data_IF_266872991789
#
_entry.id   IF_266872991789
#
_cell.length_a   1.000
_cell.length_b   1.000
_cell.length_c   1.000
_cell.angle_alpha   90.00
_cell.angle_beta   90.00
_cell.angle_gamma   90.00
#
_symmetry.space_group_name_H-M   'P 1'
#
loop_
_entity.id
_entity.type
_entity.pdbx_description
1 polymer ?
#
# COMPACT_ATOMS: atom_id res chain seq x y z
N UNK A 1 2.69 26.11 14.68
CA UNK A 1 1.27 25.11 14.36
C UNK A 1 1.58 24.75 12.78
N UNK A 2 1.76 25.82 11.71
CA UNK A 2 1.63 25.04 9.95
C UNK A 2 3.00 24.19 10.30
N UNK A 3 4.31 24.25 10.67
CA UNK A 3 5.16 23.16 10.85
C UNK A 3 4.65 21.90 10.79
N UNK A 4 3.93 21.78 12.44
CA UNK A 4 3.19 20.49 13.19
C UNK A 4 2.27 19.99 12.21
N UNK A 5 1.43 20.73 11.33
CA UNK A 5 0.12 20.37 10.50
C UNK A 5 0.69 19.92 9.17
N UNK A 6 1.97 20.24 8.71
CA UNK A 6 2.53 20.12 7.25
C UNK A 6 3.40 18.35 7.70
N UNK A 7 3.90 18.57 9.02
CA UNK A 7 4.86 17.27 9.13
C UNK A 7 3.56 15.74 9.42
N UNK A 8 2.49 16.47 10.33
CA UNK A 8 1.76 15.11 10.52
C UNK A 8 0.78 15.01 8.94
N UNK A 9 0.51 15.59 8.38
CA UNK A 9 -0.17 15.20 6.86
C UNK A 9 0.38 15.15 5.77
N UNK A 10 1.93 15.44 5.21
CA UNK A 10 2.94 15.19 4.64
C UNK A 10 3.35 13.74 4.82
N UNK A 11 3.76 13.61 6.30
CA UNK A 11 4.08 12.27 6.71
C UNK A 11 3.86 11.63 6.74
N UNK A 12 2.01 11.39 6.86
CA UNK A 12 1.03 10.26 6.29
C UNK A 12 1.57 9.74 4.88
N UNK A 13 1.54 10.85 3.70
CA UNK A 13 2.06 10.44 2.49
C UNK A 13 3.39 9.71 2.32
N UNK A 14 4.07 10.14 3.23
CA UNK A 14 5.51 9.76 3.25
C UNK A 14 5.71 8.30 3.72
N UNK A 15 4.66 8.06 4.88
CA UNK A 15 4.24 6.88 5.83
C UNK A 15 4.10 5.53 4.70
N UNK A 16 2.85 5.84 3.38
CA UNK A 16 2.38 4.80 2.51
C UNK A 16 3.51 4.89 1.50
N UNK A 17 4.63 5.63 1.26
CA UNK A 17 5.57 5.25 0.24
C UNK A 17 6.39 4.14 0.56
N UNK A 18 6.82 4.85 2.17
CA UNK A 18 7.37 3.07 2.20
C UNK A 18 6.71 1.76 3.02
N UNK A 19 6.15 2.40 3.02
CA UNK A 19 4.95 0.85 2.78
C UNK A 19 4.83 0.51 1.64
N UNK A 20 4.26 0.63 0.89
CA UNK A 20 4.58 0.43 0.04
C UNK A 20 5.61 -0.52 -0.72
N UNK A 21 6.56 0.62 -0.23
CA UNK A 21 8.15 -0.08 -1.44
C UNK A 21 8.55 -1.39 -0.26
N UNK A 22 7.87 -1.24 1.62
CA UNK A 22 8.45 -2.16 2.02
C UNK A 22 7.69 -3.28 2.25
N UNK A 23 5.69 -3.54 1.57
CA UNK A 23 5.46 -4.65 1.16
C UNK A 23 6.21 -5.16 -0.10
N UNK A 24 6.58 -4.21 -1.56
CA UNK A 24 7.02 -5.07 -2.52
C UNK A 24 8.22 -5.45 -2.57
N UNK A 25 9.37 -4.92 -1.42
CA UNK A 25 10.10 -5.69 -1.15
C UNK A 25 9.83 -7.01 -0.33
N UNK A 26 9.30 -6.85 0.47
CA UNK A 26 8.52 -8.36 1.03
C UNK A 26 8.30 -9.39 -0.20
N UNK A 27 7.31 -8.91 -1.70
CA UNK A 27 7.39 -9.71 -2.40
C UNK A 27 8.23 -10.18 -3.33
N UNK A 28 9.00 -9.47 -3.59
CA UNK A 28 10.40 -9.80 -4.35
C UNK A 28 11.27 -10.80 -3.70
N UNK A 29 11.80 -10.35 -2.35
CA UNK A 29 12.45 -11.02 -1.60
C UNK A 29 12.00 -12.52 -0.96
N UNK A 30 10.23 -12.40 -1.06
CA UNK A 30 9.66 -13.48 -0.46
C UNK A 30 9.94 -13.71 1.10
N UNK A 31 9.54 -12.66 1.60
CA UNK A 31 9.92 -12.45 2.82
C UNK A 31 8.79 -12.41 3.79
N UNK A 32 7.77 -13.29 2.86
CA UNK A 32 6.69 -13.46 3.82
C UNK A 32 6.67 -15.12 3.36
N UNK A 33 7.39 -15.99 3.16
CA UNK A 33 7.87 -17.52 3.08
C UNK A 33 8.25 -17.98 3.85
N UNK A 34 7.56 -19.14 4.02
CA UNK A 34 8.54 -19.81 5.37
C UNK A 34 9.40 -19.62 6.06
N UNK A 35 10.09 -19.40 7.14
CA UNK A 35 9.27 -19.43 8.48
C UNK A 35 8.77 -18.03 8.91
N UNK A 36 8.54 -17.40 8.12
CA UNK A 36 7.85 -15.74 8.14
C UNK A 36 6.39 -15.01 7.76
N UNK A 37 5.82 -16.40 7.92
CA UNK A 37 4.35 -16.04 8.08
C UNK A 37 3.62 -15.18 8.85
N UNK A 38 4.03 -15.19 10.18
CA UNK A 38 3.43 -14.70 11.30
C UNK A 38 4.10 -12.84 11.08
N UNK A 39 5.08 -12.94 10.40
CA UNK A 39 5.74 -11.56 10.00
C UNK A 39 4.87 -10.41 9.01
N UNK A 40 4.69 -11.77 8.32
CA UNK A 40 4.10 -10.68 7.05
C UNK A 40 2.37 -10.68 7.52
N UNK A 41 1.78 -11.47 8.62
CA UNK A 41 0.39 -11.50 9.05
C UNK A 41 0.37 -10.34 9.70
N UNK A 42 1.14 -10.08 10.89
CA UNK A 42 1.23 -8.71 11.68
C UNK A 42 1.42 -7.71 10.50
N UNK A 43 2.02 -7.99 9.74
CA UNK A 43 2.55 -6.53 8.69
C UNK A 43 1.10 -6.25 7.95
N UNK A 44 0.29 -7.22 7.84
CA UNK A 44 -0.92 -6.62 7.10
C UNK A 44 -2.05 -6.33 7.68
N UNK A 45 -1.81 -7.21 9.37
CA UNK A 45 -2.84 -5.96 9.94
C UNK A 45 -2.05 -5.16 10.06
N UNK A 46 -1.10 -4.79 10.72
CA UNK A 46 -0.38 -3.33 10.36
C UNK A 46 -1.09 -2.17 9.33
N UNK A 47 -0.80 -3.02 7.91
CA UNK A 47 -1.22 -2.22 6.49
C UNK A 47 -2.92 -1.45 6.97
N UNK A 48 -3.78 -3.01 7.38
CA UNK A 48 -5.19 -2.18 7.61
C UNK A 48 -5.29 -1.29 8.54
N UNK A 49 -4.27 -1.62 9.89
CA UNK A 49 -4.75 -0.30 10.99
C UNK A 49 -4.45 0.83 10.35
N UNK A 50 -3.28 0.81 9.63
CA UNK A 50 -2.36 2.20 9.49
C UNK A 50 -3.90 2.91 8.28
N UNK A 51 -4.37 2.43 7.31
CA UNK A 51 -5.56 2.56 6.66
C UNK A 51 -6.33 3.09 7.40
N UNK A 52 -7.16 2.38 8.30
CA UNK A 52 -7.72 2.91 9.49
C UNK A 52 -7.46 4.32 9.99
N UNK A 53 -5.98 4.16 10.52
CA UNK A 53 -5.63 5.82 11.37
C UNK A 53 -5.58 6.90 10.31
N UNK A 54 -4.89 6.34 8.90
CA UNK A 54 -5.39 7.76 7.86
C UNK A 54 -6.60 8.24 7.72
N UNK A 55 -7.63 6.76 7.61
CA UNK A 55 -8.75 7.65 7.41
C UNK A 55 -9.28 8.48 7.92
N UNK A 56 -9.15 7.86 9.24
CA UNK A 56 -9.96 8.59 10.76
C UNK A 56 -8.99 10.26 10.89
N UNK A 57 -7.91 10.35 10.69
CA UNK A 57 -7.42 11.64 10.60
C UNK A 57 -7.63 12.45 9.52
N UNK A 58 -7.68 11.47 8.35
CA UNK A 58 -7.98 12.91 7.16
C UNK A 58 -9.62 13.12 7.57
N UNK A 59 -10.78 12.74 8.25
CA UNK A 59 -11.59 13.47 8.25
C UNK A 59 -11.41 14.71 9.34
N UNK A 60 -10.44 14.48 9.98
CA UNK A 60 -10.74 15.65 11.29
C UNK A 60 -10.54 16.73 11.17
N UNK A 61 -9.60 17.20 9.90
CA UNK A 61 -10.06 18.89 9.25
C UNK A 61 -11.40 18.85 9.08
N UNK A 62 -11.95 18.89 8.74
CA UNK A 62 -13.25 18.66 8.73
C UNK A 62 -13.69 19.78 7.11
N UNK A 63 -12.92 19.58 6.28
CA UNK A 63 -12.88 20.02 4.90
C UNK A 63 -14.10 19.53 4.01
N UNK A 64 -14.21 19.93 2.59
CA UNK A 64 -15.04 19.03 1.46
C UNK A 64 -14.86 17.78 1.25
N UNK A 65 -13.41 17.05 1.30
CA UNK A 65 -13.39 16.20 0.79
C UNK A 65 -12.83 15.27 2.12
N UNK A 66 -13.00 15.48 3.42
CA UNK A 66 -12.94 15.14 4.90
C UNK A 66 -14.24 14.56 5.13
N UNK A 67 -15.41 15.43 4.83
CA UNK A 67 -17.02 15.13 5.20
C UNK A 67 -17.10 14.20 4.00
N UNK A 68 -17.51 14.45 3.04
CA UNK A 68 -17.83 13.54 1.89
C UNK A 68 -16.55 11.96 1.68
N UNK A 69 -15.95 12.16 1.60
CA UNK A 69 -14.87 10.62 1.89
C UNK A 69 -15.38 10.07 3.17
N UNK A 70 -15.36 10.67 4.27
CA UNK A 70 -16.14 9.70 5.20
C UNK A 70 -17.69 9.22 4.68
N UNK A 71 -18.48 10.03 4.00
CA UNK A 71 -20.07 9.27 3.95
C UNK A 71 -19.86 8.56 2.70
N UNK A 72 -19.34 8.92 1.78
CA UNK A 72 -18.37 7.57 0.87
C UNK A 72 -18.22 6.38 1.43
N UNK A 73 -17.11 6.37 2.53
CA UNK A 73 -16.68 5.20 3.07
C UNK A 73 -17.47 4.75 3.69
N UNK A 74 -18.05 5.22 4.48
CA UNK A 74 -18.96 4.72 5.82
C UNK A 74 -20.38 4.05 4.75
N UNK A 75 -20.93 4.71 3.90
CA UNK A 75 -22.46 4.19 3.52
C UNK A 75 -21.85 2.95 2.29
N UNK A 76 -20.19 2.77 1.93
CA UNK A 76 -20.06 1.25 1.41
C UNK A 76 -20.42 0.05 2.29
N UNK A 77 -20.47 0.03 4.29
CA UNK A 77 -21.17 -0.42 4.05
C UNK A 77 -22.43 -1.10 4.70
N UNK A 78 -23.31 0.16 4.15
CA UNK A 78 -24.52 -0.03 4.03
C UNK A 78 -24.71 -1.03 2.74
N UNK A 79 -23.96 -1.41 1.55
CA UNK A 79 -23.67 -2.87 0.95
C UNK A 79 -24.06 -4.07 1.45
N UNK A 80 -23.85 -4.13 2.91
CA UNK A 80 -23.96 -5.37 2.83
C UNK A 80 -25.65 -5.65 3.61
N UNK A 81 -25.93 -6.90 3.33
CA UNK A 81 -27.57 -7.42 3.29
C UNK A 81 -27.81 -7.37 4.91
N UNK A 82 -28.74 -7.32 5.40
CA UNK A 82 -29.32 -7.10 6.84
C UNK A 82 -28.90 -6.25 7.64
N UNK A 83 -27.93 -6.19 7.59
CA UNK A 83 -26.99 -5.43 9.04
C UNK A 83 -26.59 -4.12 8.45
N UNK A 84 -26.34 -3.75 7.17
CA UNK A 84 -25.37 -2.96 6.68
C UNK A 84 -26.31 -1.35 7.06
N UNK A 85 -27.21 -1.32 7.38
CA UNK A 85 -27.62 0.02 7.70
C UNK A 85 -27.37 0.44 8.54
N UNK A 86 -27.91 -0.73 9.77
CA UNK A 86 -27.31 -0.56 11.25
C UNK A 86 -25.82 -0.05 11.68
N UNK A 87 -24.79 -0.43 10.77
CA UNK A 87 -23.89 -0.81 10.79
C UNK A 87 -23.04 0.89 10.29
N UNK A 88 -23.84 1.46 9.73
CA UNK A 88 -23.72 2.71 9.11
C UNK A 88 -24.31 3.58 10.12
N UNK A 89 -25.26 3.55 11.08
CA UNK A 89 -25.86 4.50 11.45
C UNK A 89 -24.83 4.12 13.21
N UNK A 90 -24.43 2.83 13.88
CA UNK A 90 -23.40 2.70 14.51
C UNK A 90 -22.32 3.03 14.49
N UNK A 91 -21.52 3.50 13.16
CA UNK A 91 -20.54 4.00 12.72
C UNK A 91 -20.71 5.53 13.16
N UNK A 92 -21.36 6.38 12.09
CA UNK A 92 -22.13 7.63 12.34
C UNK A 92 -22.39 8.18 13.69
N UNK A 93 -22.90 7.17 14.76
CA UNK A 93 -23.32 7.50 15.75
C UNK A 93 -24.92 8.83 15.85
N UNK A 94 -25.09 8.56 14.57
CA UNK A 94 -26.54 9.25 14.20
C UNK A 94 -26.85 8.87 12.69
N UNK A 95 -28.08 9.46 12.21
CA UNK A 95 -29.04 9.24 10.98
C UNK A 95 -27.34 9.47 9.60
N UNK A 96 -27.01 10.88 10.00
CA UNK A 96 -26.23 12.17 8.82
C UNK A 96 -24.41 11.67 9.89
N UNK A 97 -23.63 12.27 8.68
CA UNK A 97 -22.68 12.66 9.80
C UNK A 97 -22.52 14.09 10.26
N UNK A 98 -22.50 13.88 11.89
CA UNK A 98 -22.34 15.00 12.51
C UNK A 98 -20.99 15.04 13.16
N UNK A 99 -21.35 15.99 13.97
CA UNK A 99 -20.24 16.63 15.75
C UNK A 99 -19.85 14.90 16.19
N UNK A 100 -21.38 14.26 16.68
CA UNK A 100 -20.71 12.80 17.16
C UNK A 100 -19.55 12.29 16.08
N UNK A 101 -20.24 12.12 14.66
CA UNK A 101 -18.94 10.89 14.12
C UNK A 101 -17.84 11.42 14.21
N UNK A 102 -17.49 12.84 14.22
CA UNK A 102 -16.07 13.74 14.72
C UNK A 102 -15.83 13.05 15.99
N UNK A 103 -15.92 13.36 16.65
CA UNK A 103 -15.38 13.13 18.14
C UNK A 103 -15.37 11.99 18.43
N UNK A 104 -16.21 11.06 17.94
CA UNK A 104 -15.49 9.33 17.64
C UNK A 104 -14.49 9.11 17.20
N UNK A 105 -14.20 9.76 15.57
CA UNK A 105 -13.43 9.42 14.75
C UNK A 105 -11.33 10.18 15.99
N UNK A 106 -11.98 11.45 16.03
CA UNK A 106 -11.07 12.05 16.58
C UNK A 106 -10.37 10.58 18.20
N UNK A 107 -11.50 10.29 18.66
CA UNK A 107 -10.62 9.49 19.71
C UNK A 107 -10.41 8.45 19.37
N UNK A 108 -10.64 7.86 18.46
CA UNK A 108 -10.37 6.47 17.59
C UNK A 108 -8.74 6.68 17.01
N UNK A 109 -8.59 8.28 16.86
CA UNK A 109 -7.39 8.11 15.28
C UNK A 109 -6.35 8.95 16.68
N UNK A 110 -6.37 9.36 17.82
CA UNK A 110 -5.86 9.80 19.00
C UNK A 110 -5.00 8.83 19.53
N UNK A 111 -6.47 8.18 20.04
CA UNK A 111 -5.70 6.86 21.31
C UNK A 111 -5.86 5.94 20.40
N UNK A 112 -6.82 4.83 20.27
CA UNK A 112 -7.45 3.71 20.19
C UNK A 112 -6.35 2.72 19.13
N UNK A 113 -6.57 3.75 17.82
CA UNK A 113 -5.77 3.05 16.96
C UNK A 113 -3.74 3.27 16.96
N UNK A 114 -3.17 4.13 17.45
CA UNK A 114 -2.33 4.00 17.55
C UNK A 114 -1.54 3.40 18.62
N UNK A 115 -2.59 3.07 19.69
CA UNK A 115 -1.98 1.71 20.69
C UNK A 115 -2.44 0.77 20.31
N UNK A 116 -3.18 -0.17 19.29
CA UNK A 116 -3.04 -0.88 18.89
C UNK A 116 -2.13 -1.03 17.12
N UNK A 117 -1.29 -0.04 16.56
CA UNK A 117 -0.51 0.20 16.19
C UNK A 117 0.72 -0.41 17.03
N UNK A 118 1.24 0.45 18.00
CA UNK A 118 2.36 -0.02 18.86
C UNK A 118 2.48 -1.21 19.01
N UNK A 119 1.35 -1.71 19.73
CA UNK A 119 1.19 -3.06 20.38
C UNK A 119 1.29 -4.30 19.08
N UNK A 120 0.81 -3.95 17.71
CA UNK A 120 1.24 -4.66 16.24
C UNK A 120 2.60 -4.70 15.70
N UNK A 121 3.17 -3.44 15.86
CA UNK A 121 4.68 -3.18 15.56
C UNK A 121 5.53 -3.79 16.40
N UNK A 122 5.27 -4.14 17.76
CA UNK A 122 6.11 -4.90 18.76
C UNK A 122 6.12 -6.33 18.46
N UNK A 123 4.80 -6.52 17.97
CA UNK A 123 4.44 -8.18 18.10
C UNK A 123 5.25 -8.31 15.95
N UNK A 124 5.19 -7.22 15.58
CA UNK A 124 5.82 -7.48 14.17
C UNK A 124 7.57 -8.09 14.74
N UNK A 125 7.93 -7.20 15.23
CA UNK A 125 9.54 -6.99 15.57
C UNK A 125 10.18 -8.27 16.85
N UNK A 126 8.87 -8.59 17.18
CA UNK A 126 9.21 -10.19 18.19
C UNK A 126 9.13 -11.11 16.89
N UNK A 127 8.24 -10.85 16.09
CA UNK A 127 8.34 -11.99 15.18
C UNK A 127 9.28 -12.02 14.18
N UNK A 128 9.68 -11.40 14.15
CA UNK A 128 11.14 -11.10 12.93
C UNK A 128 12.37 -12.19 13.71
N UNK A 129 12.59 -11.18 15.03
CA UNK A 129 13.72 -11.49 15.90
C UNK A 129 13.43 -12.95 15.86
N UNK A 130 12.74 -13.45 16.25
CA UNK A 130 12.70 -15.42 16.64
C UNK A 130 13.47 -16.01 15.37
N UNK A 131 12.57 -15.78 14.14
CA UNK A 131 12.71 -15.98 12.57
C UNK A 131 14.20 -15.31 11.94
N UNK A 132 14.54 -14.37 12.38
CA UNK A 132 15.67 -14.22 11.91
C UNK A 132 15.12 -13.09 10.22
N UNK A 133 16.04 -11.76 9.91
CA UNK A 133 15.85 -11.43 9.09
C UNK A 133 16.30 -12.14 7.60
N UNK A 134 15.45 -11.81 6.46
CA UNK A 134 15.68 -12.05 5.01
C UNK A 134 16.53 -11.64 4.74
N UNK A 135 17.07 -12.03 3.83
CA UNK A 135 18.29 -11.22 2.95
C UNK A 135 18.12 -11.57 1.16
N UNK A 136 18.62 -10.77 -0.08
CA UNK A 136 18.32 -10.60 -1.20
C UNK A 136 18.43 -11.97 -1.54
N UNK A 137 19.36 -13.32 -0.79
CA UNK A 137 19.40 -14.26 -1.41
C UNK A 137 18.44 -15.06 -0.89
N UNK A 138 17.37 -15.09 -0.11
CA UNK A 138 16.56 -16.17 0.43
C UNK A 138 17.23 -16.79 1.36
N UNK A 139 18.15 -16.93 1.75
CA UNK A 139 19.36 -18.24 2.52
C UNK A 139 19.22 -17.95 3.79
N UNK A 140 19.07 -18.88 4.49
CA UNK A 140 18.50 -19.13 6.20
C UNK A 140 19.67 -19.51 7.05
N UNK A 141 20.25 -17.71 7.59
CA UNK A 141 21.23 -17.73 8.19
C UNK A 141 21.29 -18.37 9.56
N UNK A 142 20.29 -18.41 9.64
CA UNK A 142 20.48 -19.19 11.46
C UNK A 142 20.63 -21.00 11.38
N UNK A 143 20.41 -21.18 9.92
CA UNK A 143 20.76 -22.60 9.56
C UNK A 143 22.46 -23.06 10.13
N UNK A 144 22.91 -22.06 9.50
CA UNK A 144 24.26 -21.95 9.13
C UNK A 144 25.31 -21.27 10.43
N UNK A 145 25.18 -21.68 11.30
CA UNK A 145 26.36 -21.72 12.72
C UNK A 145 27.44 -22.07 13.09
N UNK A 146 28.18 -21.51 13.77
CA UNK A 146 29.25 -21.75 14.44
C UNK A 146 29.35 -22.59 15.09
N UNK A 147 30.64 -22.86 15.87
CA UNK A 147 30.31 -23.88 17.24
C UNK A 147 29.78 -22.96 18.38
N UNK A 148 30.26 -21.99 18.35
CA UNK A 148 29.20 -20.93 19.54
C UNK A 148 27.66 -20.76 19.27
N UNK A 149 27.33 -21.32 18.09
CA UNK A 149 25.89 -20.99 17.70
C UNK A 149 25.67 -19.54 17.10
N UNK A 150 26.90 -19.09 17.16
CA UNK A 150 26.32 -17.75 15.92
C UNK A 150 26.44 -17.91 14.66
N UNK A 151 25.61 -17.36 13.85
CA UNK A 151 25.20 -17.22 12.41
C UNK A 151 26.42 -17.29 11.37
N UNK A 152 27.13 -17.95 10.50
CA UNK A 152 28.33 -17.81 10.07
C UNK A 152 28.21 -16.53 9.25
N UNK A 153 26.89 -16.46 8.32
CA UNK A 153 26.96 -14.86 7.59
C UNK A 153 25.94 -13.79 8.36
N UNK A 154 26.19 -13.41 9.57
CA UNK A 154 25.64 -13.03 10.00
C UNK A 154 26.73 -11.76 10.76
N UNK A 155 25.94 -10.88 10.90
CA UNK A 155 26.90 -9.50 11.72
C UNK A 155 26.23 -8.72 12.76
N UNK A 156 26.67 -8.64 13.40
CA UNK A 156 25.61 -7.97 14.75
C UNK A 156 25.24 -6.39 14.21
N UNK A 157 24.01 -6.43 14.77
CA UNK A 157 22.95 -4.87 14.26
C UNK A 157 23.85 -3.63 14.75
N UNK A 158 24.13 -3.80 15.90
CA UNK A 158 24.79 -2.68 16.38
C UNK A 158 26.68 -2.72 16.36
N UNK A 159 27.35 -2.04 15.65
CA UNK A 159 26.88 -0.78 15.05
C UNK A 159 26.86 -0.70 13.48
N UNK A 160 26.47 -2.35 13.15
CA UNK A 160 27.13 -2.04 11.77
C UNK A 160 25.69 -1.37 10.63
N UNK A 161 24.55 -2.30 11.29
CA UNK A 161 23.37 -2.19 10.52
C UNK A 161 23.02 -0.23 11.25
N UNK A 162 22.82 -0.07 12.53
CA UNK A 162 22.95 0.97 13.02
C UNK A 162 23.46 2.24 11.77
N UNK A 163 24.72 2.15 11.57
CA UNK A 163 25.35 3.41 10.98
C UNK A 163 24.81 3.22 8.82
N UNK A 164 24.58 1.88 8.93
CA UNK A 164 24.13 1.81 7.71
C UNK A 164 22.96 2.31 7.48
N UNK A 165 21.91 2.08 8.01
CA UNK A 165 20.45 2.72 7.97
C UNK A 165 20.30 4.04 8.47
N UNK A 166 21.00 4.79 8.86
CA UNK A 166 21.51 6.05 9.08
C UNK A 166 21.57 7.16 7.83
N UNK A 167 22.28 6.29 6.70
CA UNK A 167 22.38 6.89 5.64
C UNK A 167 20.77 7.14 4.99
N UNK A 168 19.92 5.89 4.84
CA UNK A 168 18.54 6.33 3.68
C UNK A 168 18.29 6.98 4.78
N UNK A 169 17.96 6.87 6.07
CA UNK A 169 17.10 8.20 7.30
C UNK A 169 17.75 9.16 7.01
N UNK A 170 19.12 10.07 6.39
CA UNK A 170 19.21 10.96 6.47
C UNK A 170 18.76 12.05 5.07
N UNK A 171 18.79 10.77 4.16
CA UNK A 171 18.43 10.56 2.61
C UNK A 171 16.80 11.14 2.44
N UNK A 172 16.26 10.45 3.26
CA UNK A 172 14.84 10.24 3.59
C UNK A 172 14.60 11.43 3.91
N UNK A 173 14.91 12.20 4.61
CA UNK A 173 14.42 13.38 5.64
C UNK A 173 14.68 14.56 4.86
N UNK A 174 15.91 14.77 4.41
CA UNK A 174 16.00 15.50 3.26
C UNK A 174 15.80 15.70 2.49
N UNK A 175 14.72 14.52 1.74
CA UNK A 175 13.95 14.73 0.65
C UNK A 175 12.39 14.95 1.57
N UNK A 176 12.04 14.57 2.30
CA UNK A 176 10.92 14.96 3.41
C UNK A 176 10.71 16.10 3.83
N UNK A 177 11.68 16.55 3.97
CA UNK A 177 11.80 17.94 4.46
C UNK A 177 11.45 18.79 3.19
N UNK A 178 12.59 18.47 1.94
CA UNK A 178 12.18 19.53 1.45
C UNK A 178 10.87 19.55 0.57
N UNK A 179 10.07 18.38 0.33
CA UNK A 179 8.60 18.46 0.14
C UNK A 179 7.93 19.17 1.14
N UNK A 180 7.65 18.97 2.86
CA UNK A 180 7.19 19.71 4.01
C UNK A 180 7.45 21.15 3.17
N UNK A 181 8.78 21.59 3.26
CA UNK A 181 8.89 23.28 3.32
C UNK A 181 8.42 23.75 2.00
N UNK A 182 8.86 23.14 0.60
CA UNK A 182 8.88 23.97 -0.46
C UNK A 182 7.51 23.58 -1.20
N UNK A 183 7.18 22.17 -1.10
CA UNK A 183 5.79 21.45 -2.08
C UNK A 183 4.93 20.59 -1.27
N UNK A 184 4.39 21.45 -0.11
CA UNK A 184 3.83 20.73 1.07
C UNK A 184 2.16 19.70 0.43
N UNK A 185 1.45 20.49 -0.57
CA UNK A 185 0.58 19.89 -1.28
C UNK A 185 0.61 19.32 -2.42
N UNK A 186 1.88 18.72 -2.60
CA UNK A 186 2.26 17.96 -4.29
C UNK A 186 0.96 18.76 -5.22
N UNK A 187 1.20 19.34 -5.43
CA UNK A 187 0.06 20.04 -6.54
C UNK A 187 -1.11 19.59 -6.71
N UNK A 188 -1.71 19.21 -5.65
CA UNK A 188 -2.71 18.28 -4.83
C UNK A 188 -3.06 16.97 -4.30
N UNK A 189 -1.99 16.06 -4.99
CA UNK A 189 -1.64 14.86 -4.89
C UNK A 189 -1.60 14.53 -3.19
N UNK A 190 -1.03 15.40 -2.69
CA UNK A 190 -0.64 15.03 -0.88
C UNK A 190 -1.88 16.06 -0.26
N UNK A 191 -1.96 17.34 -0.56
CA UNK A 191 -3.47 17.83 -0.04
C UNK A 191 -4.11 18.32 -0.68
N UNK A 192 -5.38 17.94 -0.86
CA UNK A 192 -5.90 18.23 -2.04
C UNK A 192 -6.87 19.90 -1.80
N UNK A 193 -6.69 20.61 -2.72
CA UNK A 193 -7.24 21.95 -2.46
C UNK A 193 -8.62 22.09 -2.24
N UNK A 194 -9.63 21.50 -2.32
CA UNK A 194 -10.79 21.73 -1.86
C UNK A 194 -11.10 20.82 -0.80
N UNK A 195 -9.94 20.24 0.28
CA UNK A 195 -10.13 19.98 2.31
C UNK A 195 -9.59 21.17 2.09
N UNK A 196 -9.11 22.58 1.77
CA UNK A 196 -8.78 23.74 2.66
C UNK A 196 -10.39 24.18 2.44
N UNK A 197 -11.77 24.01 1.65
CA UNK A 197 -13.03 24.60 1.90
C UNK A 197 -13.42 23.76 3.41
N UNK A 198 -14.64 24.41 4.20
CA UNK A 198 -15.24 24.01 4.98
C UNK A 198 -16.43 23.24 4.43
N UNK A 199 -16.17 21.68 5.28
CA UNK A 199 -17.50 21.09 4.62
C UNK A 199 -19.06 21.71 4.82
N UNK A 200 -19.64 20.80 3.82
CA UNK A 200 -20.68 21.88 2.99
C UNK A 200 -21.54 20.37 2.87
N UNK A 201 -22.42 20.41 3.84
CA UNK A 201 -23.41 19.12 3.65
C UNK A 201 -24.06 19.24 2.24
N UNK A 202 -24.55 20.36 1.72
CA UNK A 202 -25.41 20.27 0.92
C UNK A 202 -24.91 20.43 -0.51
N UNK A 203 -23.43 20.62 -0.56
CA UNK A 203 -22.39 20.54 -1.91
C UNK A 203 -21.65 19.76 -1.97
N UNK A 204 -21.48 18.98 -2.88
CA UNK A 204 -20.88 18.29 -3.27
C UNK A 204 -19.70 18.26 -3.53
N UNK A 205 -18.36 18.39 -3.93
CA UNK A 205 -16.99 18.83 -4.71
C UNK A 205 -17.37 17.85 -6.02
N UNK A 206 -17.22 18.82 -7.73
CA UNK A 206 -17.54 18.07 -8.47
C UNK A 206 -16.16 16.78 -8.93
N UNK A 207 -15.35 16.32 -8.16
CA UNK A 207 -15.03 14.98 -8.21
C UNK A 207 -14.20 15.14 -6.56
N UNK A 208 -14.69 13.95 -6.15
CA UNK A 208 -14.88 13.26 -4.80
C UNK A 208 -13.83 11.94 -5.08
N UNK A 209 -12.35 12.13 -5.21
CA UNK A 209 -11.03 11.11 -4.95
C UNK A 209 -10.66 11.00 -3.23
N UNK A 210 -10.43 9.64 -3.28
CA UNK A 210 -9.35 9.82 -1.91
C UNK A 210 -8.18 9.77 -2.08
N UNK A 211 -7.67 10.31 -1.05
CA UNK A 211 -5.84 10.53 -0.87
C UNK A 211 -5.34 9.20 -1.66
N UNK A 212 -4.35 9.69 -2.45
CA UNK A 212 -3.83 8.87 -3.26
C UNK A 212 -3.05 7.49 -3.06
N UNK A 213 -3.45 7.51 -1.84
CA UNK A 213 -2.68 6.25 -1.10
C UNK A 213 -3.89 5.13 -0.68
N UNK A 214 -4.89 5.27 -1.33
CA UNK A 214 -6.41 4.34 -1.10
C UNK A 214 -6.35 4.65 -2.69
N UNK A 215 -6.29 5.04 -4.02
CA UNK A 215 -6.58 5.06 -4.67
C UNK A 215 -7.03 3.86 -5.57
N UNK A 216 -5.74 3.37 -5.70
CA UNK A 216 -5.42 1.40 -6.74
C UNK A 216 -6.70 0.84 -5.99
N UNK A 217 -7.10 0.86 -4.99
CA UNK A 217 -8.49 0.20 -4.49
C UNK A 217 -9.70 0.69 -4.63
N UNK A 218 -9.68 2.32 -4.59
CA UNK A 218 -11.13 2.89 -4.93
C UNK A 218 -10.97 2.47 -6.32
N UNK A 219 -10.17 2.47 -7.45
CA UNK A 219 -10.02 2.42 -8.93
C UNK A 219 -10.82 1.02 -8.90
N UNK A 220 -10.44 0.00 -8.42
CA UNK A 220 -10.85 -1.54 -8.02
C UNK A 220 -12.76 -1.52 -7.77
N UNK A 221 -13.08 -1.03 -6.85
CA UNK A 221 -14.74 -0.54 -6.43
C UNK A 221 -15.25 0.09 -7.30
N UNK A 222 -15.02 1.44 -8.03
CA UNK A 222 -15.61 1.77 -9.26
C UNK A 222 -15.62 1.39 -10.25
N UNK A 223 -14.68 0.06 -10.46
CA UNK A 223 -14.94 -0.36 -11.80
C UNK A 223 -15.65 -1.71 -12.33
N UNK A 224 -15.96 -1.86 -10.91
CA UNK A 224 -17.56 -2.89 -10.93
C UNK A 224 -18.39 -2.43 -10.50
N UNK A 225 -19.66 -2.27 -11.70
CA UNK A 225 -21.05 -1.29 -11.76
C UNK A 225 -21.88 -2.46 -11.29
N UNK A 226 -21.23 -2.51 -9.32
CA UNK A 226 -22.46 -3.06 -8.55
C UNK A 226 -21.73 -2.63 -7.39
N UNK A 227 -22.63 -2.18 -6.28
CA UNK A 227 -22.31 -1.31 -4.82
C UNK A 227 -21.48 -2.50 -4.50
N UNK A 228 -22.14 -3.27 -3.90
CA UNK A 228 -22.07 -4.75 -3.29
C UNK A 228 -20.47 -5.53 -3.93
N UNK A 229 -20.63 -5.85 -5.28
CA UNK A 229 -19.52 -6.73 -5.54
C UNK A 229 -18.28 -5.48 -5.99
N UNK A 230 -18.38 -3.96 -6.13
CA UNK A 230 -17.33 -3.40 -6.01
C UNK A 230 -16.92 -3.21 -4.41
N UNK A 231 -17.57 -3.11 -3.40
CA UNK A 231 -17.07 -2.82 -2.15
C UNK A 231 -16.25 -4.60 -1.62
N UNK A 232 -17.05 -5.47 -1.90
CA UNK A 232 -16.15 -6.87 -2.06
C UNK A 232 -15.07 -7.09 -2.91
N UNK A 233 -14.42 -6.39 -4.52
CA UNK A 233 -13.51 -6.13 -5.25
C UNK A 233 -12.50 -5.51 -4.12
N UNK A 234 -12.86 -4.44 -3.67
CA UNK A 234 -11.69 -4.10 -2.63
C UNK A 234 -11.80 -4.41 -1.46
N UNK A 235 -12.48 -4.91 -0.86
CA UNK A 235 -12.13 -5.60 0.42
C UNK A 235 -11.22 -6.61 -0.02
N UNK A 236 -11.24 -7.70 -0.86
CA UNK A 236 -10.74 -8.70 -1.48
C UNK A 236 -9.30 -8.68 -1.68
N UNK A 237 -9.06 -7.22 -2.37
CA UNK A 237 -8.14 -6.34 -2.82
C UNK A 237 -7.08 -6.52 -1.60
N UNK A 238 -7.65 -6.06 -0.40
CA UNK A 238 -6.15 -5.76 0.57
C UNK A 238 -6.40 -7.22 1.26
N UNK A 239 -7.61 -8.25 1.37
CA UNK A 239 -7.81 -9.24 2.23
C UNK A 239 -6.63 -10.75 1.02
N UNK A 240 -6.51 -10.56 -0.10
CA UNK A 240 -5.77 -11.44 -0.83
C UNK A 240 -3.87 -11.74 -0.31
N UNK A 241 -3.73 -10.48 0.38
CA UNK A 241 -2.41 -10.31 0.50
C UNK A 241 -2.11 -10.98 1.55
N UNK A 242 -3.01 -11.44 2.61
CA UNK A 242 -3.10 -11.81 3.93
C UNK A 242 -2.68 -13.21 3.63
N UNK A 243 -3.35 -14.02 2.07
CA UNK A 243 -2.81 -15.44 2.33
C UNK A 243 -2.11 -16.04 1.39
N UNK A 244 -1.38 -14.86 0.91
CA UNK A 244 0.16 -14.59 -0.15
C UNK A 244 1.03 -16.05 0.67
N UNK A 245 1.33 -15.65 1.36
CA UNK A 245 2.29 -16.77 1.80
C UNK A 245 2.19 -18.38 1.79
N UNK A 246 0.96 -18.64 1.00
CA UNK A 246 0.07 -19.93 1.35
C UNK A 246 -0.09 -19.67 -0.47
N UNK A 247 0.04 -18.77 -0.94
CA UNK A 247 0.24 -19.26 -2.74
C UNK A 247 1.20 -19.11 -3.29
N UNK A 248 2.47 -18.71 -2.99
CA UNK A 248 3.32 -18.98 -3.74
C UNK A 248 3.79 -20.17 -3.59
N UNK A 249 3.90 -20.57 -3.84
CA UNK A 249 4.43 -22.74 -4.56
C UNK A 249 6.13 -22.90 -4.78
N UNK A 250 6.20 -21.65 -5.24
CA UNK A 250 8.25 -21.77 -5.72
C UNK A 250 8.75 -22.38 -4.33
N UNK A 251 10.10 -23.70 -4.82
CA UNK A 251 10.73 -24.03 -3.96
C UNK A 251 11.89 -22.85 -3.70
N UNK A 252 12.15 -21.79 -3.91
CA UNK A 252 12.70 -20.54 -3.69
C UNK A 252 12.07 -19.43 -3.28
N UNK A 253 12.75 -18.62 -2.63
CA UNK A 253 12.40 -17.00 -2.01
C UNK A 253 12.59 -15.87 -2.87
N UNK A 254 13.96 -16.04 -3.36
CA UNK A 254 14.10 -14.74 -3.72
C UNK A 254 13.88 -14.63 -5.24
N UNK A 255 13.39 -13.09 -5.82
CA UNK A 255 13.30 -13.55 -7.27
C UNK A 255 14.17 -13.86 -8.13
N UNK A 256 15.18 -13.07 -7.73
CA UNK A 256 16.54 -13.65 -8.14
C UNK A 256 16.86 -14.73 -8.64
N UNK A 257 16.76 -15.93 -8.22
CA UNK A 257 16.46 -17.35 -8.53
C UNK A 257 14.95 -17.92 -9.30
N UNK A 258 14.03 -17.15 -8.92
CA UNK A 258 12.98 -17.69 -9.92
C UNK A 258 12.83 -17.17 -11.36
N UNK A 259 12.17 -17.74 -11.92
CA UNK A 259 12.35 -18.20 -13.38
C UNK A 259 11.50 -16.46 -13.68
N UNK A 260 11.84 -16.85 -15.68
CA UNK A 260 11.28 -15.06 -16.58
C UNK A 260 9.96 -15.11 -15.80
N UNK A 261 9.06 -15.71 -15.78
CA UNK A 261 7.41 -15.68 -15.68
C UNK A 261 7.12 -15.02 -14.26
N UNK A 262 7.91 -15.86 -13.13
CA UNK A 262 7.58 -15.13 -11.57
C UNK A 262 8.23 -13.74 -11.58
N UNK A 263 9.31 -13.37 -12.76
CA UNK A 263 9.89 -11.51 -12.81
C UNK A 263 9.26 -11.02 -13.51
N UNK A 264 8.38 -11.31 -14.36
CA UNK A 264 7.57 -10.48 -15.68
C UNK A 264 6.39 -10.46 -14.78
N UNK A 265 5.58 -11.07 -13.98
CA UNK A 265 4.12 -11.05 -13.27
C UNK A 265 4.39 -10.16 -12.48
N UNK A 266 5.58 -10.25 -11.30
CA UNK A 266 5.88 -8.78 -10.51
C UNK A 266 6.26 -7.54 -10.95
N UNK A 267 6.80 -7.61 -12.36
CA UNK A 267 6.75 -5.76 -12.73
C UNK A 267 5.35 -5.63 -13.53
N UNK A 268 4.59 -6.67 -14.38
CA UNK A 268 3.33 -6.32 -14.34
C UNK A 268 2.18 -5.66 -13.13
N UNK A 269 2.62 -6.56 -12.39
CA UNK A 269 1.85 -6.30 -10.86
C UNK A 269 1.73 -4.84 -10.21
N UNK A 270 3.37 -4.65 -10.13
CA UNK A 270 3.82 -3.45 -10.01
C UNK A 270 3.10 -2.14 -10.93
N UNK A 271 3.38 -2.51 -12.30
CA UNK A 271 2.79 -1.35 -12.98
C UNK A 271 0.97 -1.30 -12.92
N UNK A 272 0.64 -2.60 -12.79
CA UNK A 272 -0.98 -2.51 -12.64
C UNK A 272 -1.68 -1.62 -11.70
N UNK A 273 -0.69 -1.70 -10.44
CA UNK A 273 -1.05 -1.23 -8.97
C UNK A 273 -1.11 0.26 -9.27
N UNK A 274 0.17 1.30 -9.82
CA UNK A 274 0.28 2.00 -9.84
C UNK A 274 -0.48 2.92 -11.01
N UNK A 275 -1.26 2.04 -11.93
CA UNK A 275 -2.34 2.60 -12.98
C UNK A 275 -3.30 2.41 -12.43
N UNK A 276 -3.27 1.89 -11.86
CA UNK A 276 -4.97 1.76 -10.60
C UNK A 276 -4.86 2.96 -9.53
N UNK A 277 -3.72 3.43 -9.30
CA UNK A 277 -3.19 4.66 -8.24
C UNK A 277 -3.52 5.89 -9.03
N UNK A 278 -2.84 5.96 -10.13
CA UNK A 278 -3.37 7.06 -11.00
C UNK A 278 -4.78 7.02 -11.71
N UNK A 279 -5.55 6.28 -12.02
CA UNK A 279 -6.59 6.46 -12.58
C UNK A 279 -8.03 6.85 -12.16
N UNK A 280 -7.40 6.79 -9.64
CA UNK A 280 -8.29 7.06 -8.87
C UNK A 280 -8.60 8.03 -8.78
N UNK A 281 -7.65 8.95 -9.10
CA UNK A 281 -7.32 10.14 -8.98
C UNK A 281 -8.40 11.22 -10.26
N UNK A 282 -8.35 10.46 -11.23
CA UNK A 282 -9.59 11.07 -12.49
C UNK A 282 -10.62 10.57 -12.17
N UNK A 283 -11.33 11.44 -13.23
CA UNK A 283 -12.57 11.17 -13.75
C UNK A 283 -12.73 10.00 -14.41
N UNK A 284 -13.44 9.16 -14.35
CA UNK A 284 -13.43 7.95 -15.27
C UNK A 284 -14.31 7.91 -16.40
N UNK A 285 -14.06 7.73 -17.47
CA UNK A 285 -14.41 7.41 -18.87
C UNK A 285 -14.61 6.20 -19.29
N UNK A 286 -15.28 5.96 -20.31
CA UNK A 286 -15.33 4.46 -20.80
C UNK A 286 -13.54 3.47 -20.67
N UNK A 287 -13.10 4.23 -21.20
CA UNK A 287 -11.40 4.09 -21.91
C UNK A 287 -11.19 3.66 -20.48
N UNK A 288 -10.82 4.64 -19.92
CA UNK A 288 -10.68 4.55 -18.11
C UNK A 288 -10.55 3.74 -17.28
N UNK A 289 -11.90 3.03 -17.44
CA UNK A 289 -12.68 1.92 -16.54
C UNK A 289 -12.69 0.83 -17.31
N UNK A 290 -12.19 0.65 -18.50
CA UNK A 290 -11.79 -0.51 -19.09
C UNK A 290 -10.57 -0.96 -18.83
N UNK A 291 -9.46 0.11 -18.90
CA UNK A 291 -7.90 0.01 -18.19
C UNK A 291 -7.98 -0.69 -16.96
N UNK A 292 -8.71 0.25 -16.06
CA UNK A 292 -9.00 -0.29 -14.28
C UNK A 292 -9.91 -1.95 -14.35
N UNK A 293 -10.18 -2.04 -15.03
CA UNK A 293 -11.03 -3.58 -15.03
C UNK A 293 -9.99 -4.18 -15.36
N UNK A 294 -8.91 -4.08 -16.35
CA UNK A 294 -8.06 -5.01 -17.20
C UNK A 294 -7.07 -5.50 -15.91
N UNK A 295 -6.72 -3.97 -15.24
CA UNK A 295 -5.74 -3.75 -14.07
C UNK A 295 -5.90 -4.88 -13.02
N UNK A 296 -6.95 -4.29 -12.41
CA UNK A 296 -7.94 -5.39 -11.48
C UNK A 296 -7.51 -6.82 -11.83
N UNK A 297 -7.94 -7.17 -13.33
CA UNK A 297 -8.01 -8.50 -13.55
C UNK A 297 -6.55 -8.90 -13.43
N UNK A 298 -5.50 -8.28 -13.93
CA UNK A 298 -3.88 -8.08 -13.58
C UNK A 298 -3.72 -8.55 -11.87
N UNK A 299 -4.13 -7.66 -11.32
CA UNK A 299 -3.85 -7.66 -9.73
C UNK A 299 -4.14 -8.68 -9.29
N UNK A 300 -5.83 -9.62 -9.20
CA UNK A 300 -6.09 -10.69 -8.64
C UNK A 300 -5.57 -11.59 -9.19
N UNK A 301 -4.74 -11.26 -11.09
CA UNK A 301 -4.71 -12.86 -11.35
C UNK A 301 -2.98 -12.92 -10.90
N UNK A 302 -2.48 -12.00 -10.65
CA UNK A 302 -1.16 -12.00 -10.01
C UNK A 302 -1.41 -12.72 -8.54
N UNK A 303 -2.20 -12.82 -7.64
CA UNK A 303 -1.93 -13.81 -6.81
C UNK A 303 -3.06 -15.40 -6.85
N UNK A 304 -4.31 -15.47 -7.20
CA UNK A 304 -4.90 -16.39 -7.75
C UNK A 304 -4.29 -17.40 -8.67
N UNK A 305 -3.84 -16.86 -9.61
CA UNK A 305 -2.76 -17.71 -10.88
C UNK A 305 -1.23 -17.82 -9.84
N UNK A 306 -1.07 -17.63 -8.79
CA UNK A 306 0.56 -17.83 -8.31
C UNK A 306 0.40 -19.20 -8.54
N UNK A 307 -0.18 -20.09 -6.93
CA UNK A 307 0.28 -21.22 -7.21
C UNK A 307 0.24 -22.13 -8.14
N UNK A 308 0.16 -22.05 -9.18
CA UNK A 308 0.16 -22.95 -10.91
C UNK A 308 1.77 -22.48 -11.59
N UNK A 309 1.51 -21.28 -11.24
CA UNK A 309 3.11 -20.64 -12.29
C UNK A 309 4.54 -20.90 -11.25
N UNK A 310 3.95 -21.07 -10.12
CA UNK A 310 5.05 -20.62 -9.15
C UNK A 310 6.05 -22.40 -9.22
N UNK A 311 4.85 -23.12 -9.24
CA UNK A 311 5.64 -24.95 -8.97
C UNK A 311 5.83 -25.26 -9.86
N UNK A 312 5.73 -24.63 -11.39
CA UNK A 312 5.62 -25.33 -12.65
C UNK A 312 7.46 -24.34 -13.01
N UNK A 313 7.37 -23.05 -12.44
CA UNK A 313 8.37 -22.83 -12.93
C UNK A 313 9.75 -23.21 -12.84
N UNK A 314 10.66 -23.20 -13.61
CA UNK A 314 12.37 -23.71 -13.55
C UNK A 314 12.80 -22.38 -12.90
N UNK A 315 12.95 -22.96 -11.55
CA UNK A 315 14.02 -22.29 -10.67
C UNK A 315 15.57 -22.71 -11.02
N UNK A 316 16.75 -21.39 -10.50
CA UNK A 316 17.88 -21.81 -10.20
C UNK A 316 17.81 -22.26 -8.64
N UNK A 317 19.08 -23.04 -8.34
CA UNK A 317 19.24 -23.03 -7.01
C UNK A 317 19.59 -22.15 -6.48
N UNK A 318 19.29 -21.84 -4.83
CA UNK A 318 19.63 -20.91 -3.91
C UNK A 318 20.92 -21.18 -3.96
N UNK A 319 21.79 -20.82 -3.18
CA UNK A 319 23.09 -20.47 -3.04
C UNK A 319 23.34 -21.22 -1.78
N UNK A 320 24.08 -21.94 -1.02
CA UNK A 320 24.47 -22.40 0.08
C UNK A 320 24.86 -21.62 1.14
N UNK A 321 25.70 -20.65 0.89
CA UNK A 321 25.69 -19.18 1.83
C UNK A 321 25.30 -18.03 1.19
N UNK A 322 25.34 -16.72 1.78
CA UNK A 322 24.75 -15.59 1.28
C UNK A 322 26.03 -15.35 0.51
N UNK A 323 25.43 -14.70 -0.51
CA UNK A 323 26.36 -14.13 -1.42
C UNK A 323 26.76 -12.14 -1.54
N UNK A 324 27.86 -11.88 -0.92
CA UNK A 324 28.28 -10.51 -1.00
C UNK A 324 28.44 -9.30 -2.21
N UNK A 325 27.82 -9.92 -3.50
CA UNK A 325 27.63 -9.76 -4.91
C UNK A 325 26.67 -8.85 -4.88
N UNK A 326 26.22 -8.05 -3.60
CA UNK A 326 25.35 -6.55 -3.88
C UNK A 326 24.02 -7.27 -4.49
N UNK A 327 23.44 -7.86 -4.81
CA UNK A 327 22.36 -8.04 -5.35
C UNK A 327 21.71 -8.28 -6.56
N UNK A 328 20.95 -7.69 -7.45
CA UNK A 328 20.29 -7.67 -8.63
C UNK A 328 21.47 -6.64 -9.31
N UNK A 329 22.12 -6.00 -8.57
CA UNK A 329 23.27 -4.18 -8.92
C UNK A 329 22.43 -3.52 -9.39
N UNK A 330 22.87 -2.05 -9.74
CA UNK A 330 21.71 -0.82 -9.88
C UNK A 330 21.38 -0.84 -11.53
N UNK A 331 22.66 -1.39 -12.09
CA UNK A 331 21.84 -1.33 -13.36
C UNK A 331 20.43 -2.02 -13.78
N UNK A 332 20.30 -3.21 -13.50
CA UNK A 332 19.41 -3.94 -13.61
C UNK A 332 18.32 -3.77 -12.88
N UNK A 333 17.93 -3.19 -11.57
CA UNK A 333 17.29 -2.49 -10.50
C UNK A 333 16.73 -0.78 -11.47
N UNK A 334 17.43 -0.16 -12.00
CA UNK A 334 17.34 0.39 -12.81
C UNK A 334 16.28 0.67 -14.13
N UNK A 335 16.60 -0.36 -14.92
CA UNK A 335 16.17 -1.10 -15.91
C UNK A 335 14.65 -1.64 -15.37
N UNK A 336 14.91 -2.44 -14.36
CA UNK A 336 13.06 -2.79 -13.88
C UNK A 336 12.31 -1.80 -13.48
N UNK A 337 12.86 -0.37 -12.90
CA UNK A 337 12.28 0.87 -12.45
C UNK A 337 12.02 1.36 -14.02
N UNK A 338 12.68 1.47 -14.96
CA UNK A 338 11.96 2.18 -16.19
C UNK A 338 11.19 0.80 -16.75
N UNK A 339 11.26 -0.41 -16.98
CA UNK A 339 9.93 -1.00 -17.29
C UNK A 339 8.78 -0.86 -16.91
N UNK A 340 8.51 -0.75 -15.28
CA UNK A 340 7.68 -0.51 -14.70
C UNK A 340 6.71 0.76 -14.95
N UNK A 341 7.59 1.90 -14.61
CA UNK A 341 7.31 3.28 -15.37
C UNK A 341 6.89 3.26 -17.31
N UNK A 342 7.59 2.57 -17.63
CA UNK A 342 6.96 2.66 -19.66
C UNK A 342 5.44 1.81 -19.39
N UNK A 343 5.58 0.56 -18.38
CA UNK A 343 3.95 -0.10 -18.42
C UNK A 343 3.42 0.48 -17.85
N UNK A 344 3.53 1.26 -16.64
CA UNK A 344 2.59 2.43 -16.37
C UNK A 344 2.09 3.53 -17.32
N UNK A 345 2.54 4.18 -18.19
CA UNK A 345 3.30 5.14 -18.76
C UNK A 345 2.01 5.05 -19.82
N UNK A 346 2.60 4.10 -20.91
CA UNK A 346 2.07 3.55 -21.82
C UNK A 346 0.75 3.30 -22.00
N UNK A 347 0.07 2.71 -21.24
CA UNK A 347 -1.57 2.38 -20.90
C UNK A 347 -2.25 3.44 -20.48
N UNK A 348 -1.67 4.26 -19.55
CA UNK A 348 -2.39 6.02 -18.83
C UNK A 348 -2.10 6.86 -20.26
N UNK A 349 -1.37 7.17 -20.98
CA UNK A 349 -1.26 8.33 -22.43
C UNK A 349 -2.38 7.28 -23.30
N UNK A 350 -2.51 6.11 -23.55
CA UNK A 350 -3.48 5.64 -24.61
C UNK A 350 -4.71 5.79 -24.24
N UNK A 351 -5.20 5.71 -22.94
CA UNK A 351 -6.42 6.02 -22.35
C UNK A 351 -6.84 7.51 -21.84
N UNK A 352 -5.54 8.37 -22.18
CA UNK A 352 -5.41 9.75 -21.86
C UNK A 352 -6.07 10.44 -22.92
N UNK A 353 -6.37 10.38 -23.97
CA UNK A 353 -7.07 11.26 -24.93
C UNK A 353 -8.09 12.11 -23.81
N UNK A 354 -7.99 13.56 -24.19
CA UNK A 354 -8.68 14.46 -23.20
C UNK A 354 -10.21 14.03 -23.24
N UNK A 355 -10.72 13.80 -21.55
CA UNK A 355 -12.30 14.99 -21.57
C UNK A 355 -11.46 16.22 -21.79
N UNK A 356 -12.12 16.81 -23.26
CA UNK A 356 -12.45 18.52 -23.40
C UNK A 356 -12.73 18.89 -22.10
N UNK A 357 -12.25 18.90 -20.94
CA UNK A 357 -12.36 18.95 -19.56
C UNK A 357 -11.21 18.87 -18.64
N UNK A 358 -11.21 20.04 -17.78
CA UNK A 358 -10.32 19.73 -16.90
C UNK A 358 -10.57 18.95 -15.50
N UNK A 359 -9.42 18.75 -14.99
CA UNK A 359 -9.81 18.80 -13.36
C UNK A 359 -10.97 19.93 -12.52
N UNK A 360 -12.07 19.13 -12.42
CA UNK A 360 -12.67 19.88 -11.53
C UNK A 360 -13.86 20.76 -12.63
N UNK A 361 -14.06 20.12 -14.01
CA UNK A 361 -15.36 20.40 -14.99
C UNK A 361 -16.07 19.60 -15.03
N UNK A 362 -17.43 19.55 -14.30
CA UNK A 362 -18.40 18.50 -14.90
C UNK A 362 -19.98 19.15 -14.66
N UNK A 363 -20.69 19.58 -15.12
CA UNK A 363 -22.18 19.92 -15.27
C UNK A 363 -23.03 19.39 -14.82
#
# INVERSE_FOLDING_TARGET
GWIIRYMHSTGASAFFIVIYLHMYRGLIYGSYKPPRELVWIFGMTIYVALMAEAFLGYVLPWGQMSFWGAQVIISLFGAIPVVGEDIVQWVRGDYLISDITLNRFMSLHVVAVPIVLLALVFLHIVALHEVGSNNPDGVEIKKNKDANGIPLDGIPFHPYYTVHDLVPIVVFLFVFCFIMFFMPEMNGYFLEHANFEIANPLKTPEHIAPVWYFTPFYSMLRAVPDKLAGFAVMGAAIAIMFVLPWLDRSPVKSIRYKGTFSRVAVLVFAASFIILGVLGVKSPTPERTLLAQICAVLYFGFFLAMPFWTKWEKTKPEPARVTMDGGMGTGKALLALFIVLFLAWAPLKAVGSESNFDCGTIH
#
